data_IF_636262615745
#
_entry.id   IF_636262615745
#
_cell.length_a   1.000
_cell.length_b   1.000
_cell.length_c   1.000
_cell.angle_alpha   90.00
_cell.angle_beta   90.00
_cell.angle_gamma   90.00
#
_symmetry.space_group_name_H-M   'P 1'
#
loop_
_entity.id
_entity.type
_entity.pdbx_description
1 polymer ?
#
# COMPACT_ATOMS: atom_id res chain seq x y z
N UNK A 1 -4.32 -10.18 -27.97
CA UNK A 1 -4.96 -10.24 -26.48
C UNK A 1 -4.31 -10.89 -25.90
N UNK A 2 -3.67 -11.02 -24.68
CA UNK A 2 -3.32 -11.47 -23.24
C UNK A 2 -4.59 -11.92 -22.52
N UNK A 3 -4.60 -12.79 -23.06
CA UNK A 3 -5.73 -13.69 -21.90
C UNK A 3 -5.38 -13.08 -20.59
N UNK A 4 -6.64 -12.19 -20.11
CA UNK A 4 -6.27 -11.20 -18.65
C UNK A 4 -6.17 -12.66 -17.75
N UNK A 5 -4.97 -13.54 -16.97
CA UNK A 5 -4.98 -14.41 -16.46
C UNK A 5 -5.67 -13.95 -14.76
N UNK A 6 -5.93 -14.86 -13.96
CA UNK A 6 -5.21 -14.48 -12.49
C UNK A 6 -4.45 -14.26 -11.89
N UNK A 7 -3.17 -14.28 -11.94
CA UNK A 7 -2.04 -13.90 -11.68
C UNK A 7 -1.53 -12.48 -12.31
N UNK A 8 -1.86 -12.30 -13.56
CA UNK A 8 -1.66 -10.70 -14.12
C UNK A 8 -2.44 -9.91 -13.21
N UNK A 9 -3.87 -10.59 -12.56
CA UNK A 9 -4.54 -9.24 -11.76
C UNK A 9 -4.11 -9.41 -10.92
N UNK A 10 -3.59 -10.61 -9.86
CA UNK A 10 -3.35 -10.47 -8.73
C UNK A 10 -1.68 -9.43 -8.61
N UNK A 11 -0.86 -9.61 -9.54
CA UNK A 11 0.12 -8.95 -9.60
C UNK A 11 0.04 -7.55 -9.92
N UNK A 12 -1.17 -7.11 -10.39
CA UNK A 12 -1.20 -5.66 -10.92
C UNK A 12 -1.99 -5.13 -9.58
N UNK A 13 -3.27 -5.53 -9.07
CA UNK A 13 -2.96 -5.69 -7.40
C UNK A 13 -2.70 -5.43 -6.68
N UNK A 14 -1.16 -6.13 -6.60
CA UNK A 14 -0.27 -6.07 -5.70
C UNK A 14 0.85 -4.91 -5.92
N UNK A 15 1.15 -4.39 -7.32
CA UNK A 15 1.49 -3.50 -7.61
C UNK A 15 0.94 -2.05 -7.15
N UNK A 16 -0.11 -2.06 -7.48
CA UNK A 16 -1.31 -1.10 -7.03
C UNK A 16 -1.51 -0.68 -6.00
N UNK A 17 -1.19 -1.59 -4.72
CA UNK A 17 -1.47 -1.89 -3.63
C UNK A 17 0.10 -1.15 -2.77
N UNK A 18 0.85 -1.23 -3.06
CA UNK A 18 2.45 -0.90 -2.95
C UNK A 18 2.72 0.77 -3.24
N UNK A 19 2.13 0.90 -4.80
CA UNK A 19 2.11 1.98 -5.19
C UNK A 19 1.75 3.12 -4.04
N UNK A 20 0.32 2.40 -3.96
CA UNK A 20 -1.05 3.75 -3.10
C UNK A 20 -0.34 3.46 -1.17
N UNK A 21 0.50 2.82 -0.43
CA UNK A 21 1.24 2.66 0.38
C UNK A 21 2.65 3.34 0.50
N UNK A 22 3.26 3.91 -0.47
CA UNK A 22 3.90 4.34 -0.78
C UNK A 22 3.59 5.87 -0.52
N UNK A 23 2.66 6.19 -1.68
CA UNK A 23 1.92 7.24 -1.36
C UNK A 23 1.37 8.06 -0.42
N UNK A 24 0.85 7.33 0.55
CA UNK A 24 0.44 7.53 1.71
C UNK A 24 1.91 7.82 2.77
N UNK A 25 2.89 6.99 2.87
CA UNK A 25 4.28 7.76 3.45
C UNK A 25 4.72 8.73 3.36
N UNK A 26 4.64 9.12 1.77
CA UNK A 26 4.98 10.51 1.51
C UNK A 26 4.22 11.82 1.95
N UNK A 27 2.68 11.32 2.22
CA UNK A 27 2.25 11.80 2.58
C UNK A 27 1.94 11.98 4.55
N UNK A 28 2.37 11.58 4.67
CA UNK A 28 2.80 11.32 6.57
C UNK A 28 3.70 12.10 6.71
N UNK A 29 5.30 11.92 5.64
CA UNK A 29 6.06 13.10 6.19
C UNK A 29 6.06 14.28 5.68
N UNK A 30 5.07 14.70 4.42
CA UNK A 30 4.80 15.74 4.11
C UNK A 30 3.63 16.89 5.35
N UNK A 31 2.55 15.86 5.80
CA UNK A 31 1.76 16.53 7.02
C UNK A 31 2.27 16.79 7.59
N UNK A 32 3.20 16.03 8.20
CA UNK A 32 4.08 15.84 9.73
C UNK A 32 5.12 16.78 9.55
N UNK A 33 5.37 17.25 8.48
CA UNK A 33 6.85 18.05 8.38
C UNK A 33 8.20 17.89 8.78
N UNK A 34 8.13 16.26 8.50
CA UNK A 34 9.59 14.94 8.77
C UNK A 34 10.04 14.53 7.79
N UNK A 35 11.19 14.36 7.54
CA UNK A 35 11.67 13.37 6.95
C UNK A 35 12.14 12.00 7.68
N UNK A 36 11.78 11.21 7.37
CA UNK A 36 12.09 9.85 7.80
C UNK A 36 13.21 9.29 7.48
N UNK A 37 14.12 8.37 8.60
CA UNK A 37 15.27 7.63 7.92
C UNK A 37 14.40 6.37 7.22
N UNK A 38 15.77 5.43 6.73
CA UNK A 38 15.40 4.21 6.03
C UNK A 38 14.42 3.39 7.04
N UNK A 39 14.60 3.14 8.58
CA UNK A 39 14.22 2.59 9.24
C UNK A 39 13.22 2.62 9.38
N UNK A 40 12.82 4.14 9.75
CA UNK A 40 11.65 4.65 10.22
C UNK A 40 10.31 4.71 8.76
N UNK A 41 10.76 4.70 7.93
CA UNK A 41 10.07 4.52 6.57
C UNK A 41 9.82 3.26 6.15
N UNK A 42 10.37 2.41 6.59
CA UNK A 42 9.65 0.55 6.29
C UNK A 42 8.79 0.70 7.52
N UNK A 43 8.99 1.40 8.78
CA UNK A 43 8.23 0.99 10.06
C UNK A 43 6.99 1.55 9.60
N UNK A 44 6.93 3.06 8.78
CA UNK A 44 5.73 3.57 8.40
C UNK A 44 4.60 2.77 7.28
N UNK A 45 5.68 2.38 6.78
CA UNK A 45 5.43 1.45 5.59
C UNK A 45 4.45 0.43 5.79
N UNK A 46 5.14 -0.54 6.56
CA UNK A 46 4.94 -1.42 6.66
C UNK A 46 3.06 -1.73 8.10
N UNK A 47 2.72 -0.62 8.63
CA UNK A 47 2.22 -0.34 9.40
C UNK A 47 0.76 0.60 8.45
N UNK A 48 1.29 1.07 7.51
CA UNK A 48 0.38 1.80 6.80
C UNK A 48 -0.10 0.37 5.54
N UNK A 49 0.89 -0.28 5.19
CA UNK A 49 0.08 -1.43 4.60
C UNK A 49 -0.79 -2.68 5.10
N UNK A 50 -0.23 -3.11 6.30
CA UNK A 50 -1.17 -3.64 7.53
C UNK A 50 -2.39 -2.57 7.61
N UNK A 51 -2.95 -1.57 7.74
CA UNK A 51 -3.98 -0.84 7.99
C UNK A 51 -5.11 -1.17 7.24
N UNK A 52 -4.80 -0.66 5.71
CA UNK A 52 -4.98 -0.84 4.42
C UNK A 52 -5.54 -2.41 4.22
N UNK A 53 -4.86 -3.63 4.44
CA UNK A 53 -5.54 -4.63 4.34
C UNK A 53 -5.94 -5.24 5.25
N UNK A 54 -6.11 -4.34 6.28
CA UNK A 54 -7.45 -4.67 7.23
C UNK A 54 -8.29 -4.12 6.70
N UNK A 55 -8.51 -3.03 6.43
CA UNK A 55 -9.50 -1.97 5.98
C UNK A 55 -10.12 -2.71 4.94
N UNK A 56 -9.96 -3.41 3.98
CA UNK A 56 -10.33 -3.81 2.55
C UNK A 56 -10.32 -5.46 2.60
N UNK A 57 -9.60 -5.96 3.70
CA UNK A 57 -10.04 -7.62 3.69
C UNK A 57 -11.54 -7.41 4.20
N UNK A 58 -11.57 -6.97 5.63
CA UNK A 58 -13.25 -7.01 5.89
C UNK A 58 -14.25 -6.64 4.90
N UNK A 59 -13.66 -5.62 3.77
CA UNK A 59 -15.00 -4.96 3.02
C UNK A 59 -15.50 -5.91 1.99
N UNK A 60 -15.32 -6.88 2.44
CA UNK A 60 -15.68 -7.93 1.20
C UNK A 60 -17.18 -8.57 1.39
N UNK A 61 -18.10 -8.02 2.27
CA UNK A 61 -19.44 -8.08 2.75
C UNK A 61 -20.14 -6.72 2.48
N UNK A 62 -20.48 -6.77 1.21
CA UNK A 62 -21.40 -4.90 0.69
C UNK A 62 -21.79 -6.09 -0.66
#
# INVERSE_FOLDING_TARGET
MSRLTKAAIHTAMYSCLEGYVSAVVDSVEFESDIKLNDEEHQQVYRLVEKIITRATSKGGAA
#
